data_IF_336696035369
#
_entry.id   IF_336696035369
#
_cell.length_a   1.000
_cell.length_b   1.000
_cell.length_c   1.000
_cell.angle_alpha   90.00
_cell.angle_beta   90.00
_cell.angle_gamma   90.00
#
_symmetry.space_group_name_H-M   'P 1'
#
loop_
_entity.id
_entity.type
_entity.pdbx_description
1 polymer ?
#
# COMPACT_ATOMS: atom_id res chain seq x y z
N UNK A 1 0.15 -15.34 -38.57
CA UNK A 1 -1.11 -14.73 -37.73
C UNK A 1 -0.64 -13.82 -36.66
N UNK A 2 -0.09 -12.81 -36.31
CA UNK A 2 0.34 -12.33 -35.57
C UNK A 2 -0.76 -12.32 -34.10
N UNK A 3 -0.73 -12.91 -33.21
CA UNK A 3 -1.64 -12.00 -32.15
C UNK A 3 -0.73 -11.24 -31.65
N UNK A 4 -1.57 -9.90 -31.95
CA UNK A 4 -1.24 -9.10 -30.72
C UNK A 4 -1.18 -9.39 -29.33
N UNK A 5 -0.92 -8.72 -28.08
CA UNK A 5 -0.77 -8.85 -26.85
C UNK A 5 -2.15 -8.48 -26.71
N UNK A 6 -3.14 -10.08 -26.28
CA UNK A 6 -3.85 -10.04 -25.67
C UNK A 6 -3.64 -9.26 -24.30
N UNK A 7 -4.91 -8.36 -24.31
CA UNK A 7 -4.94 -7.46 -23.31
C UNK A 7 -5.65 -8.02 -21.53
N UNK A 8 -4.33 -7.37 -21.11
CA UNK A 8 -4.41 -7.82 -19.48
C UNK A 8 -5.94 -7.08 -19.15
N UNK A 9 -6.57 -8.40 -18.56
CA UNK A 9 -7.76 -7.54 -17.73
C UNK A 9 -7.51 -7.62 -16.25
N UNK A 10 -6.91 -6.07 -15.52
CA UNK A 10 -6.91 -6.24 -14.04
C UNK A 10 -7.82 -6.26 -12.90
N UNK A 11 -7.85 -6.86 -11.95
CA UNK A 11 -8.36 -6.89 -10.76
C UNK A 11 -7.74 -7.03 -9.43
N UNK A 12 -8.94 -6.09 -8.40
CA UNK A 12 -8.10 -6.00 -7.02
C UNK A 12 -9.43 -6.39 -6.32
N UNK A 13 -8.82 -6.80 -5.05
CA UNK A 13 -9.70 -6.91 -3.59
C UNK A 13 -8.20 -7.33 -2.68
N UNK A 14 -9.64 -7.69 -1.61
CA UNK A 14 -8.95 -8.26 -0.24
C UNK A 14 -9.80 -9.10 0.20
N UNK A 15 -8.73 -9.82 1.26
CA UNK A 15 -9.50 -11.04 2.46
C UNK A 15 -9.59 -9.82 3.15
N UNK A 16 -10.40 -9.23 3.89
CA UNK A 16 -11.11 -8.56 5.42
C UNK A 16 -11.19 -9.80 6.31
N UNK A 17 -10.10 -9.57 7.09
CA UNK A 17 -9.50 -10.66 8.50
C UNK A 17 -9.71 -9.95 9.65
N UNK A 18 -10.36 -10.44 10.92
CA UNK A 18 -10.19 -9.94 11.96
C UNK A 18 -10.12 -11.30 13.33
N UNK A 19 -9.27 -11.05 14.44
CA UNK A 19 -9.19 -12.43 14.72
C UNK A 19 -10.05 -12.09 16.15
N UNK A 20 -11.18 -12.92 16.24
CA UNK A 20 -12.49 -12.72 17.49
C UNK A 20 -12.24 -13.99 18.69
N UNK A 21 -12.21 -14.42 19.46
CA UNK A 21 -12.29 -15.31 20.57
C UNK A 21 -11.37 -16.11 20.09
N UNK A 22 -10.05 -15.55 19.64
CA UNK A 22 -9.02 -16.43 19.59
C UNK A 22 -8.96 -17.31 18.26
N UNK A 23 -9.66 -16.83 17.13
CA UNK A 23 -9.99 -17.34 15.90
C UNK A 23 -9.98 -16.39 14.87
N UNK A 24 -9.03 -16.86 13.86
CA UNK A 24 -9.17 -16.13 12.54
C UNK A 24 -10.46 -15.59 11.58
N UNK A 25 -10.75 -14.78 11.22
CA UNK A 25 -12.11 -14.67 10.25
C UNK A 25 -11.82 -13.95 9.48
N UNK A 26 -12.78 -13.91 8.29
CA UNK A 26 -12.65 -13.33 6.66
C UNK A 26 -13.97 -13.13 6.26
N UNK A 27 -14.31 -12.12 5.66
CA UNK A 27 -15.22 -11.90 5.40
C UNK A 27 -15.10 -12.80 3.56
N UNK A 28 -16.56 -13.03 3.03
CA UNK A 28 -16.55 -13.94 1.85
C UNK A 28 -18.22 -13.03 1.70
N UNK A 29 -18.23 -12.76 0.15
CA UNK A 29 -19.21 -12.28 -0.59
C UNK A 29 -20.18 -13.70 -1.58
N UNK A 30 -21.30 -13.91 -1.33
CA UNK A 30 -22.27 -14.66 -2.52
C UNK A 30 -22.52 -13.82 -3.71
N UNK A 31 -22.54 -13.82 -4.62
CA UNK A 31 -22.58 -13.51 -5.99
C UNK A 31 -23.81 -14.50 -6.74
N UNK A 32 -25.19 -13.71 -6.70
CA UNK A 32 -26.57 -14.54 -7.26
C UNK A 32 -26.36 -14.98 -8.90
N UNK A 33 -25.73 -14.15 -9.10
CA UNK A 33 -25.28 -14.56 -10.83
C UNK A 33 -24.38 -15.62 -11.30
N UNK A 34 -23.65 -15.98 -10.21
CA UNK A 34 -22.77 -17.14 -10.43
C UNK A 34 -23.22 -18.55 -9.60
N UNK A 35 -23.50 -18.12 -8.58
CA UNK A 35 -24.13 -18.94 -7.45
C UNK A 35 -23.01 -19.15 -6.51
N UNK A 36 -22.28 -17.97 -6.66
CA UNK A 36 -20.65 -18.39 -5.69
C UNK A 36 -20.38 -17.60 -4.74
N UNK A 37 -19.14 -18.25 -3.80
CA UNK A 37 -18.84 -17.81 -2.98
C UNK A 37 -17.27 -17.57 -3.04
N UNK A 38 -17.07 -15.95 -2.98
CA UNK A 38 -15.70 -15.56 -3.49
C UNK A 38 -15.10 -14.51 -2.46
N UNK A 39 -14.09 -14.00 -2.91
CA UNK A 39 -13.58 -13.09 -1.57
C UNK A 39 -13.77 -11.50 -2.94
N UNK A 40 -13.95 -10.35 -2.08
CA UNK A 40 -14.59 -9.07 -2.83
C UNK A 40 -13.20 -8.90 -3.31
N UNK A 41 -13.87 -8.47 -4.67
CA UNK A 41 -12.68 -7.98 -5.76
C UNK A 41 -13.76 -7.91 -6.59
N UNK A 42 -13.37 -6.68 -7.60
CA UNK A 42 -13.80 -6.41 -9.10
C UNK A 42 -12.73 -5.81 -10.19
N UNK A 43 -12.99 -4.99 -11.06
CA UNK A 43 -12.24 -4.53 -12.08
C UNK A 43 -11.54 -3.35 -11.90
N UNK A 44 -10.46 -2.60 -12.04
CA UNK A 44 -9.93 -1.71 -12.33
C UNK A 44 -10.65 -0.67 -13.50
N UNK A 45 -10.92 0.66 -12.66
CA UNK A 45 -11.37 1.30 -13.67
C UNK A 45 -9.89 2.32 -14.41
N UNK A 46 -10.71 3.09 -15.34
CA UNK A 46 -9.52 3.38 -16.39
C UNK A 46 -8.91 4.57 -15.39
N UNK A 47 -7.44 4.60 -15.56
CA UNK A 47 -6.62 5.47 -14.70
C UNK A 47 -6.34 5.10 -13.03
N UNK A 48 -7.47 4.05 -12.80
CA UNK A 48 -7.71 4.21 -11.51
C UNK A 48 -6.31 2.92 -10.85
N UNK A 49 -5.71 2.91 -9.98
CA UNK A 49 -4.65 2.72 -9.06
C UNK A 49 -4.93 0.74 -8.42
N UNK A 50 -4.56 0.26 -8.53
CA UNK A 50 -4.65 -1.24 -8.45
C UNK A 50 -5.13 -1.66 -6.81
N UNK A 51 -4.30 -0.32 -5.80
CA UNK A 51 -4.87 -0.48 -4.37
C UNK A 51 -5.98 0.50 -3.82
N UNK A 52 -6.57 1.01 -5.05
CA UNK A 52 -7.79 2.08 -5.03
C UNK A 52 -8.65 1.17 -5.15
N UNK A 53 -8.56 0.16 -6.50
CA UNK A 53 -9.90 -0.75 -6.83
C UNK A 53 -9.65 -1.50 -5.54
N UNK A 54 -9.04 -1.99 -4.86
CA UNK A 54 -8.92 -3.35 -4.01
C UNK A 54 -9.84 -2.48 -2.60
N UNK A 55 -9.39 -1.23 -2.22
CA UNK A 55 -10.42 -0.60 -1.31
C UNK A 55 -11.74 -0.77 -1.53
N UNK A 56 -11.83 0.33 -2.92
CA UNK A 56 -13.18 0.47 -3.39
C UNK A 56 -13.86 -0.61 -3.61
N UNK A 57 -13.96 -1.82 -4.34
CA UNK A 57 -14.65 -2.68 -4.50
C UNK A 57 -14.97 -3.72 -3.41
N UNK A 58 -14.02 -3.78 -1.92
CA UNK A 58 -14.33 -4.29 -1.16
C UNK A 58 -15.65 -3.54 -0.53
N UNK A 59 -15.36 -1.97 -0.08
CA UNK A 59 -16.55 -1.08 0.41
C UNK A 59 -17.72 -1.52 -1.00
N UNK A 60 -17.60 -1.31 -2.02
CA UNK A 60 -18.73 -1.52 -3.26
C UNK A 60 -19.52 -2.81 -2.67
N UNK A 61 -19.06 -4.22 -2.70
CA UNK A 61 -19.63 -5.44 -2.25
C UNK A 61 -19.81 -5.92 -0.45
N UNK A 62 -19.09 -5.30 0.23
CA UNK A 62 -19.32 -5.65 1.61
C UNK A 62 -19.97 -4.23 2.34
N UNK A 63 -19.78 -2.97 1.90
CA UNK A 63 -19.79 -2.02 2.98
C UNK A 63 -18.95 -1.81 4.06
N UNK A 64 -17.90 -2.40 3.94
CA UNK A 64 -16.92 -2.05 4.84
C UNK A 64 -15.73 -1.34 4.28
N UNK A 65 -15.25 -0.32 5.10
CA UNK A 65 -14.42 0.56 4.80
C UNK A 65 -13.43 -0.12 5.43
N UNK A 66 -12.28 -0.21 4.08
CA UNK A 66 -10.78 -1.00 5.03
C UNK A 66 -9.80 -0.47 4.65
N UNK A 67 -8.61 -0.71 6.01
CA UNK A 67 -6.95 -0.62 4.94
C UNK A 67 -5.94 -1.68 4.84
N UNK A 68 -5.34 -1.55 3.91
CA UNK A 68 -4.50 -2.51 3.28
C UNK A 68 -3.47 -2.71 4.36
N UNK A 69 -3.25 -4.14 4.53
CA UNK A 69 -1.66 -4.83 5.19
C UNK A 69 -1.24 -5.23 4.10
N UNK A 70 -0.21 -6.93 4.53
CA UNK A 70 0.86 -7.06 3.68
C UNK A 70 -0.10 -7.69 2.31
N UNK A 71 0.27 -7.79 0.84
CA UNK A 71 -0.10 -8.11 -0.22
C UNK A 71 -0.09 -9.89 0.18
N UNK A 72 -1.24 -10.64 -0.46
CA UNK A 72 -1.25 -12.22 -0.40
C UNK A 72 -0.96 -12.36 -2.15
N UNK A 73 -0.87 -13.52 -2.14
CA UNK A 73 -0.99 -14.57 -3.48
C UNK A 73 -2.29 -13.78 -4.45
N UNK A 74 -1.93 -13.52 -5.27
CA UNK A 74 -2.57 -12.75 -6.46
C UNK A 74 -3.09 -14.23 -7.35
N UNK A 75 -4.20 -14.25 -8.33
CA UNK A 75 -4.55 -15.13 -9.38
C UNK A 75 -3.96 -14.89 -10.65
N UNK A 76 -3.68 -15.27 -11.27
CA UNK A 76 -3.84 -15.38 -13.00
C UNK A 76 -4.61 -16.64 -13.60
N UNK A 77 -5.27 -16.37 -15.07
CA UNK A 77 -6.21 -17.34 -15.80
C UNK A 77 -6.64 -16.32 -16.72
N UNK A 78 -6.89 -17.75 -17.81
CA UNK A 78 -7.49 -16.99 -19.18
C UNK A 78 -8.34 -17.00 -19.03
N UNK A 79 -9.39 -16.33 -19.32
CA UNK A 79 -10.98 -16.06 -19.79
C UNK A 79 -11.11 -16.97 -21.19
N UNK A 80 -12.28 -17.09 -21.21
CA UNK A 80 -13.15 -17.68 -22.17
C UNK A 80 -12.87 -17.03 -23.98
N UNK A 81 -12.89 -15.55 -23.54
CA UNK A 81 -11.91 -14.68 -24.82
C UNK A 81 -10.73 -14.30 -25.25
N UNK A 82 -9.97 -15.62 -24.26
CA UNK A 82 -8.65 -15.61 -24.39
C UNK A 82 -7.43 -14.57 -23.62
N UNK A 83 -8.77 -13.62 -23.23
CA UNK A 83 -7.34 -12.53 -22.42
C UNK A 83 -7.54 -13.16 -21.27
N UNK A 84 -5.84 -12.65 -20.55
CA UNK A 84 -5.48 -13.08 -19.48
C UNK A 84 -5.94 -12.37 -18.61
N UNK A 85 -6.60 -12.78 -17.35
CA UNK A 85 -7.24 -12.04 -16.22
C UNK A 85 -6.10 -11.95 -14.99
N UNK A 86 -5.71 -10.89 -14.28
CA UNK A 86 -4.57 -11.31 -13.07
C UNK A 86 -5.58 -10.52 -12.01
N UNK A 87 -5.64 -10.74 -10.43
CA UNK A 87 -6.33 -10.67 -9.91
C UNK A 87 -5.49 -10.31 -8.60
N UNK A 88 -5.30 -8.85 -7.96
CA UNK A 88 -4.60 -8.93 -6.76
C UNK A 88 -5.21 -8.88 -5.49
N UNK A 89 -4.63 -9.39 -4.57
CA UNK A 89 -5.29 -9.45 -3.10
C UNK A 89 -4.34 -8.74 -1.96
N UNK A 90 -4.66 -8.46 -1.02
CA UNK A 90 -4.21 -8.02 -0.01
C UNK A 90 -5.03 -8.51 1.28
N UNK A 91 -4.34 -8.79 1.97
CA UNK A 91 -4.43 -8.55 3.95
C UNK A 91 -5.61 -7.65 4.06
N UNK A 92 -6.53 -7.26 4.80
CA UNK A 92 -6.97 -6.04 5.23
C UNK A 92 -7.91 -6.01 6.59
N UNK A 93 -8.26 -5.15 7.14
CA UNK A 93 -8.55 -4.54 8.20
C UNK A 93 -9.70 -4.07 7.98
N UNK A 94 -10.67 -4.03 8.41
CA UNK A 94 -12.01 -2.86 8.69
C UNK A 94 -11.27 -1.67 9.59
N UNK A 95 -11.10 -0.56 8.85
CA UNK A 95 -10.42 0.67 9.16
C UNK A 95 -10.92 1.20 10.68
N UNK A 96 -9.92 1.64 11.80
CA UNK A 96 -10.59 2.14 12.72
C UNK A 96 -9.58 3.24 13.12
N UNK A 97 -9.64 3.80 14.41
CA UNK A 97 -8.52 4.59 15.16
C UNK A 97 -6.95 4.10 14.95
N UNK A 98 -6.32 4.44 14.58
CA UNK A 98 -5.85 5.76 13.68
C UNK A 98 -6.31 5.99 12.77
N UNK A 99 -6.80 5.08 11.88
CA UNK A 99 -7.48 5.37 10.51
C UNK A 99 -7.66 6.09 9.35
N UNK A 100 -8.98 6.49 10.50
CA UNK A 100 -9.87 7.28 10.34
C UNK A 100 -10.04 8.47 9.03
N UNK A 101 -8.62 8.54 9.14
CA UNK A 101 -8.42 10.08 8.43
C UNK A 101 -8.04 9.54 6.83
N UNK A 102 -7.36 8.46 6.95
CA UNK A 102 -7.26 8.00 5.48
C UNK A 102 -8.48 7.63 4.44
N UNK A 103 -9.34 7.61 5.85
CA UNK A 103 -10.68 6.56 4.67
C UNK A 103 -11.31 7.96 4.43
N UNK A 104 -10.96 9.55 4.98
CA UNK A 104 -12.43 10.54 4.58
C UNK A 104 -11.10 10.81 3.45
N UNK A 105 -10.17 10.53 3.36
CA UNK A 105 -9.57 11.12 2.06
C UNK A 105 -10.04 10.76 0.34
N UNK A 106 -10.75 9.50 0.52
CA UNK A 106 -11.34 9.12 0.09
C UNK A 106 -12.74 9.29 -0.69
N UNK A 107 -12.99 9.19 -1.77
CA UNK A 107 -14.30 9.50 -2.46
C UNK A 107 -15.64 8.35 -1.82
N UNK A 108 -16.51 8.54 -1.51
CA UNK A 108 -17.25 7.35 -1.18
C UNK A 108 -17.53 6.60 -2.42
N UNK A 109 -17.49 5.15 -1.90
CA UNK A 109 -18.01 4.20 -2.83
C UNK A 109 -19.44 3.56 -3.04
N UNK A 110 -20.29 3.55 -4.03
CA UNK A 110 -21.51 3.43 -4.02
C UNK A 110 -21.96 1.83 -4.16
N UNK A 111 -22.74 1.55 -3.11
CA UNK A 111 -22.78 -0.16 -3.12
C UNK A 111 -23.29 -0.85 -3.80
N UNK A 112 -22.81 -1.80 -4.34
CA UNK A 112 -23.28 -2.96 -4.91
C UNK A 112 -25.01 -3.35 -5.03
N UNK A 113 -25.18 -3.40 -6.30
CA UNK A 113 -27.23 -3.96 -6.05
C UNK A 113 -26.97 -5.87 -5.61
N UNK A 114 -28.36 -5.69 -4.99
CA UNK A 114 -28.20 -7.11 -4.84
C UNK A 114 -28.30 -8.10 -5.75
N UNK A 115 -28.45 -7.69 -7.31
CA UNK A 115 -28.23 -8.52 -8.24
C UNK A 115 -26.53 -8.93 -8.59
N UNK A 116 -25.81 -7.99 -7.99
CA UNK A 116 -24.45 -8.68 -8.04
C UNK A 116 -24.07 -9.22 -6.56
N UNK A 117 -24.43 -8.73 -5.39
CA UNK A 117 -23.91 -8.91 -3.77
C UNK A 117 -25.29 -8.95 -3.31
N UNK A 118 -25.71 -10.86 -2.74
CA UNK A 118 -26.79 -10.76 -2.39
C UNK A 118 -26.70 -11.12 -0.97
N UNK A 119 -25.42 -11.48 -0.16
CA UNK A 119 -25.08 -12.02 1.29
C UNK A 119 -23.32 -11.23 1.34
N UNK A 120 -23.21 -11.18 2.33
CA UNK A 120 -21.53 -10.75 2.90
C UNK A 120 -22.09 -11.72 3.97
N UNK A 121 -20.82 -12.21 4.76
CA UNK A 121 -20.66 -13.06 5.60
C UNK A 121 -18.90 -13.36 6.66
N UNK A 122 -18.67 -13.05 7.62
CA UNK A 122 -17.62 -13.22 8.77
C UNK A 122 -17.97 -14.95 8.58
N UNK A 123 -16.66 -15.15 8.59
CA UNK A 123 -16.27 -16.91 8.88
C UNK A 123 -15.07 -17.32 8.94
N UNK A 124 -14.98 -18.15 9.95
CA UNK A 124 -13.77 -19.00 10.59
C UNK A 124 -13.34 -19.07 9.12
N UNK A 125 -11.67 -18.98 9.45
CA UNK A 125 -10.76 -19.80 8.21
C UNK A 125 -10.74 -20.93 7.67
N UNK A 126 -11.46 -22.01 8.35
CA UNK A 126 -11.76 -23.69 7.54
C UNK A 126 -13.32 -23.46 7.41
N UNK A 127 -14.23 -22.43 7.96
CA UNK A 127 -15.62 -22.54 7.18
C UNK A 127 -15.47 -21.58 5.83
N UNK A 128 -14.34 -20.36 5.47
CA UNK A 128 -14.70 -19.88 4.47
C UNK A 128 -13.76 -20.84 3.87
N UNK A 129 -12.94 -21.53 4.20
CA UNK A 129 -11.90 -22.57 2.90
C UNK A 129 -13.02 -23.66 2.28
N UNK A 130 -13.97 -24.33 3.09
CA UNK A 130 -15.26 -25.02 2.57
C UNK A 130 -16.04 -24.28 1.62
N UNK A 131 -16.14 -23.00 2.29
CA UNK A 131 -16.97 -22.51 1.61
C UNK A 131 -17.31 -21.50 0.39
N UNK A 132 -15.97 -21.15 0.08
CA UNK A 132 -15.34 -20.83 -1.40
C UNK A 132 -15.42 -21.97 -2.58
N UNK A 133 -16.50 -21.51 -3.68
CA UNK A 133 -16.66 -22.19 -5.07
C UNK A 133 -15.45 -22.39 -5.54
N UNK A 134 -14.18 -21.55 -5.53
CA UNK A 134 -13.01 -21.72 -6.90
C UNK A 134 -12.02 -22.45 -5.54
N UNK A 135 -11.52 -23.74 -5.78
CA UNK A 135 -10.23 -23.91 -5.12
C UNK A 135 -9.30 -23.15 -5.42
N UNK A 136 -8.41 -22.10 -6.36
CA UNK A 136 -7.48 -21.19 -6.30
C UNK A 136 -7.71 -20.03 -5.45
N UNK A 137 -9.33 -19.91 -5.42
CA UNK A 137 -9.61 -18.97 -4.28
C UNK A 137 -8.94 -19.47 -2.53
N UNK A 138 -8.49 -20.23 -2.59
CA UNK A 138 -7.77 -20.93 -1.23
C UNK A 138 -6.48 -20.71 -1.41
N UNK A 139 -5.78 -19.89 -2.47
CA UNK A 139 -4.48 -20.01 -2.49
C UNK A 139 -3.93 -18.57 -1.35
N UNK A 140 -4.90 -17.28 -1.80
CA UNK A 140 -4.47 -16.31 -0.52
C UNK A 140 -5.21 -16.62 0.95
N UNK A 141 -6.19 -17.34 1.17
CA UNK A 141 -6.49 -18.06 2.54
C UNK A 141 -5.13 -18.63 3.33
N UNK A 142 -4.81 -19.66 2.47
CA UNK A 142 -3.33 -20.18 2.90
C UNK A 142 -2.64 -19.41 2.96
N UNK A 143 -2.31 -18.42 2.59
CA UNK A 143 -0.97 -17.36 3.01
C UNK A 143 -1.29 -16.85 4.13
N UNK A 144 -2.87 -16.36 4.00
CA UNK A 144 -3.26 -15.27 5.21
C UNK A 144 -3.57 -16.52 6.54
N UNK A 145 -3.76 -17.34 6.52
CA UNK A 145 -3.58 -18.72 7.40
C UNK A 145 -2.04 -18.82 8.12
N UNK A 146 -1.26 -18.88 7.19
CA UNK A 146 -0.02 -19.28 7.31
C UNK A 146 0.83 -17.69 8.02
N UNK A 147 0.71 -17.13 7.66
CA UNK A 147 1.03 -15.56 8.33
C UNK A 147 0.27 -14.94 9.79
N UNK A 148 -0.34 -15.73 9.68
CA UNK A 148 -1.45 -15.34 11.05
C UNK A 148 -0.84 -16.24 12.40
N UNK A 149 -0.60 -17.62 11.83
CA UNK A 149 0.45 -18.45 12.38
C UNK A 149 1.63 -18.16 12.73
N UNK A 150 2.36 -17.82 12.01
CA UNK A 150 3.63 -16.98 11.97
C UNK A 150 3.66 -15.97 13.10
N UNK A 151 2.11 -14.88 13.08
CA UNK A 151 2.86 -13.30 14.02
C UNK A 151 3.02 -12.74 12.78
N UNK A 152 2.98 -12.74 11.17
CA UNK A 152 3.34 -11.49 10.59
C UNK A 152 2.22 -11.50 9.70
N UNK A 153 1.03 -11.44 10.20
CA UNK A 153 -0.48 -11.05 9.50
C UNK A 153 -0.84 -9.57 9.75
N UNK A 154 -0.68 -9.44 10.94
CA UNK A 154 -1.05 -7.98 11.56
C UNK A 154 0.56 -6.73 11.38
N UNK A 155 0.51 -6.42 10.29
CA UNK A 155 1.48 -5.79 9.82
C UNK A 155 0.86 -3.97 9.49
N UNK A 156 1.66 -2.87 10.30
CA UNK A 156 1.71 -1.33 9.64
C UNK A 156 2.56 -1.59 8.36
N UNK A 157 2.21 -0.41 7.37
CA UNK A 157 2.58 0.17 6.64
C UNK A 157 3.20 1.22 6.62
N UNK A 158 4.81 1.33 6.40
CA UNK A 158 5.56 2.44 6.29
C UNK A 158 6.08 2.41 4.91
N UNK A 159 5.26 3.80 4.06
CA UNK A 159 5.36 4.33 2.90
C UNK A 159 6.59 4.90 2.97
N UNK A 160 7.88 4.83 1.85
CA UNK A 160 9.05 6.08 1.32
C UNK A 160 8.60 6.07 -0.34
N UNK A 161 8.44 7.21 0.30
CA UNK A 161 7.85 8.08 -0.97
C UNK A 161 8.83 8.83 -1.76
N UNK A 162 9.06 8.87 -2.96
CA UNK A 162 10.46 9.72 -3.25
C UNK A 162 9.46 10.53 -4.09
N UNK A 163 9.93 12.02 -3.52
CA UNK A 163 9.42 13.30 -3.74
C UNK A 163 8.63 13.27 -5.43
N UNK A 164 7.90 13.61 -6.07
CA UNK A 164 7.50 13.79 -7.26
C UNK A 164 8.62 15.01 -8.48
N UNK A 165 7.62 14.50 -9.68
CA UNK A 165 8.92 15.62 -10.55
C UNK A 165 9.01 16.74 -9.90
N UNK A 166 10.40 17.23 -10.03
CA UNK A 166 10.84 18.46 -9.55
C UNK A 166 11.34 19.60 -10.90
N UNK A 167 11.38 20.59 -10.62
CA UNK A 167 12.41 21.14 -11.95
C UNK A 167 13.77 21.16 -12.18
N UNK A 168 14.85 21.12 -13.01
CA UNK A 168 15.93 20.64 -12.74
C UNK A 168 17.03 21.76 -12.38
N UNK A 169 17.53 21.82 -11.79
CA UNK A 169 18.60 22.25 -11.33
C UNK A 169 19.12 23.68 -12.33
N UNK A 170 19.67 22.93 -12.99
CA UNK A 170 19.82 24.17 -14.22
C UNK A 170 18.80 25.18 -14.94
N UNK A 171 17.78 24.78 -14.67
CA UNK A 171 16.65 25.72 -15.04
C UNK A 171 16.02 26.50 -13.67
N UNK A 172 16.90 25.84 -12.66
CA UNK A 172 15.72 26.57 -11.18
C UNK A 172 17.39 27.61 -10.81
N UNK A 173 16.65 29.13 -10.59
CA UNK A 173 17.84 30.17 -9.95
C UNK A 173 16.95 30.70 -8.70
N UNK A 174 16.77 29.99 -7.92
CA UNK A 174 16.22 30.12 -6.73
C UNK A 174 17.19 29.36 -5.61
N UNK A 175 17.12 28.96 -4.17
CA UNK A 175 17.51 28.11 -3.26
C UNK A 175 17.19 26.61 -3.94
N UNK A 176 18.02 25.49 -3.32
CA UNK A 176 17.43 24.45 -3.47
C UNK A 176 16.27 24.03 -2.85
N UNK A 177 16.26 24.55 -1.56
CA UNK A 177 15.46 23.87 -0.90
C UNK A 177 13.99 24.43 -1.45
N UNK A 178 13.86 25.54 -1.89
CA UNK A 178 12.76 25.96 -2.60
C UNK A 178 12.29 25.78 -4.16
N UNK A 179 12.86 24.46 -4.49
CA UNK A 179 12.87 24.20 -5.82
C UNK A 179 11.71 23.29 -6.04
N UNK A 180 10.43 24.08 -6.64
CA UNK A 180 9.52 23.18 -6.97
C UNK A 180 8.60 22.11 -7.91
N UNK A 181 7.34 21.48 -7.10
CA UNK A 181 6.92 20.20 -8.98
C UNK A 181 7.22 21.06 -9.91
N UNK A 182 7.22 20.14 -10.92
CA UNK A 182 6.62 20.39 -12.46
C UNK A 182 5.05 20.27 -12.15
N UNK A 183 4.41 20.41 -13.74
CA UNK A 183 3.05 20.10 -13.55
C UNK A 183 2.75 18.37 -13.48
N UNK A 184 3.85 17.82 -14.09
CA UNK A 184 4.05 16.15 -13.67
C UNK A 184 4.30 15.64 -12.60
N UNK A 185 5.03 16.62 -12.13
CA UNK A 185 4.98 16.51 -10.30
C UNK A 185 4.11 16.73 -9.43
N UNK A 186 2.99 17.51 -9.69
CA UNK A 186 1.79 17.80 -9.07
C UNK A 186 0.71 16.76 -9.26
N UNK A 187 0.85 16.23 -10.54
CA UNK A 187 -0.63 15.07 -10.98
C UNK A 187 0.27 14.16 -10.34
N UNK A 188 1.33 13.44 -10.33
CA UNK A 188 2.29 12.65 -9.22
C UNK A 188 1.61 12.55 -7.94
N UNK A 189 1.62 14.14 -7.36
CA UNK A 189 1.57 14.25 -6.10
C UNK A 189 -0.11 14.12 -5.83
N UNK A 190 -1.34 14.02 -6.74
CA UNK A 190 -2.34 13.51 -6.25
C UNK A 190 -2.68 12.62 -6.57
N UNK A 191 -1.80 11.49 -7.67
CA UNK A 191 -2.20 10.05 -7.50
C UNK A 191 -1.46 9.15 -6.51
N UNK A 192 -1.07 9.62 -5.43
CA UNK A 192 0.04 9.59 -4.16
C UNK A 192 -1.67 9.46 -3.31
N UNK A 193 -2.39 10.39 -3.23
CA UNK A 193 -3.79 10.21 -2.79
C UNK A 193 -4.20 8.72 -2.30
N UNK A 194 -4.84 8.09 -3.32
CA UNK A 194 -5.45 7.29 -3.37
C UNK A 194 -4.37 5.91 -2.91
N UNK A 195 -3.10 6.00 -3.03
CA UNK A 195 -1.99 4.84 -2.66
C UNK A 195 -2.34 5.11 -0.91
N UNK A 196 -1.88 6.42 -0.22
CA UNK A 196 -1.61 6.67 0.95
C UNK A 196 -2.59 6.17 1.72
N UNK A 197 -3.82 6.50 1.20
CA UNK A 197 -5.43 6.41 1.90
C UNK A 197 -5.67 4.67 1.68
N UNK A 198 -4.82 4.44 1.17
CA UNK A 198 -5.54 2.23 0.94
C UNK A 198 -5.11 1.78 2.00
N UNK A 199 -3.32 2.19 2.11
CA UNK A 199 -2.54 1.69 3.30
C UNK A 199 -2.80 2.04 4.81
N UNK A 200 -4.28 2.90 4.96
CA UNK A 200 -4.66 3.68 6.18
C UNK A 200 -3.60 4.79 6.95
N UNK A 201 -2.22 5.43 5.89
CA UNK A 201 -1.69 6.31 6.62
C UNK A 201 -2.30 7.63 7.57
N UNK A 202 -1.84 7.66 8.78
CA UNK A 202 -2.18 8.30 9.68
C UNK A 202 -1.23 9.74 10.04
N UNK A 203 -0.24 9.12 9.86
CA UNK A 203 1.14 10.51 10.03
C UNK A 203 2.07 10.54 8.37
N UNK A 204 2.63 11.56 8.02
CA UNK A 204 3.21 11.93 7.38
C UNK A 204 4.78 12.35 7.53
N UNK A 205 5.81 12.10 7.45
CA UNK A 205 7.02 12.44 7.84
C UNK A 205 7.59 13.14 6.42
N UNK A 206 8.10 14.26 6.56
CA UNK A 206 8.58 14.69 5.03
C UNK A 206 10.16 16.17 5.02
N UNK A 207 10.89 15.19 4.35
CA UNK A 207 11.85 16.88 4.10
C UNK A 207 11.16 17.98 4.17
N UNK A 208 11.64 19.12 4.78
CA UNK A 208 11.05 20.10 4.87
C UNK A 208 11.16 21.25 3.47
N UNK A 209 11.85 20.62 2.45
CA UNK A 209 12.45 21.25 1.04
C UNK A 209 11.08 21.46 0.22
N UNK A 210 10.42 22.12 -0.50
CA UNK A 210 9.21 22.68 -1.37
C UNK A 210 8.91 21.35 -1.72
N UNK A 211 9.82 20.63 -2.82
CA UNK A 211 9.27 19.86 -3.63
C UNK A 211 8.71 18.50 -2.22
N UNK A 212 9.22 18.44 -1.49
CA UNK A 212 8.82 16.71 -0.70
C UNK A 212 7.25 17.28 -0.07
N UNK A 213 7.14 18.54 0.62
CA UNK A 213 6.15 18.82 1.17
C UNK A 213 4.67 18.97 0.57
N UNK A 214 5.26 19.62 -0.74
CA UNK A 214 4.57 19.90 -2.12
C UNK A 214 3.63 18.09 -2.86
N UNK A 215 4.75 17.32 -2.58
CA UNK A 215 4.66 15.89 -2.60
C UNK A 215 3.37 15.15 -2.16
N UNK A 216 3.07 15.26 -1.01
CA UNK A 216 2.38 15.20 0.27
C UNK A 216 0.90 15.62 0.25
N UNK A 217 1.49 17.19 0.41
CA UNK A 217 -0.15 17.81 0.39
C UNK A 217 -1.02 17.62 0.06
N UNK A 218 -1.62 16.92 -1.73
CA UNK A 218 -2.98 16.89 -1.78
C UNK A 218 -3.20 15.87 -0.58
N UNK A 219 -2.52 14.61 -0.68
CA UNK A 219 -3.01 13.48 0.98
C UNK A 219 -3.24 13.98 2.10
N UNK A 220 -2.40 14.89 2.54
CA UNK A 220 -2.54 15.31 3.93
C UNK A 220 -3.50 16.47 4.02
N UNK A 221 -3.63 17.28 2.80
CA UNK A 221 -4.71 18.05 2.85
C UNK A 221 -6.06 17.41 2.72
N UNK A 222 -6.34 16.02 1.95
CA UNK A 222 -7.81 15.41 2.33
C UNK A 222 -7.74 14.54 3.06
N UNK A 223 -6.49 14.21 3.92
CA UNK A 223 -6.69 13.08 5.13
C UNK A 223 -6.69 14.47 6.35
N UNK A 224 -6.72 15.69 6.56
CA UNK A 224 -6.76 16.43 7.43
C UNK A 224 -5.32 16.30 8.34
N UNK A 225 -4.75 15.91 8.10
CA UNK A 225 -3.44 15.68 8.68
C UNK A 225 -1.78 16.71 8.43
N UNK A 226 -1.04 16.74 9.24
CA UNK A 226 -0.38 17.81 9.53
C UNK A 226 1.15 17.32 9.22
N UNK A 227 1.95 17.67 8.11
CA UNK A 227 3.00 16.64 7.87
C UNK A 227 4.39 17.11 8.67
N UNK A 228 4.66 16.40 9.46
CA UNK A 228 5.63 16.29 10.58
C UNK A 228 7.23 16.53 9.91
N UNK A 229 8.13 17.91 9.18
CA UNK A 229 9.19 18.43 9.03
C UNK A 229 10.13 17.94 9.54
N UNK A 230 11.42 17.18 8.46
CA UNK A 230 12.40 16.93 9.30
C UNK A 230 13.83 17.33 8.69
N UNK A 231 14.80 18.34 9.20
CA UNK A 231 15.59 18.44 8.37
C UNK A 231 16.83 17.44 8.10
N UNK A 232 17.05 15.93 9.06
CA UNK A 232 17.75 14.83 8.31
C UNK A 232 17.26 14.57 7.38
N UNK A 233 16.11 14.68 6.68
CA UNK A 233 15.11 14.11 5.29
C UNK A 233 15.97 14.70 4.17
N UNK A 234 16.42 16.00 4.09
CA UNK A 234 17.12 16.77 3.37
C UNK A 234 18.26 16.43 2.78
N UNK A 235 18.82 16.80 1.18
CA UNK A 235 20.13 16.34 0.22
C UNK A 235 21.38 16.81 1.27
N UNK A 236 20.87 18.17 1.81
CA UNK A 236 22.15 18.82 2.54
C UNK A 236 22.49 18.05 3.84
N UNK A 237 21.83 18.03 4.65
CA UNK A 237 21.95 17.29 6.27
C UNK A 237 22.09 15.92 5.99
N UNK A 238 21.70 15.15 4.92
CA UNK A 238 22.03 13.69 4.78
C UNK A 238 23.53 13.54 4.30
N UNK A 239 23.95 14.40 3.24
CA UNK A 239 25.48 14.83 3.03
C UNK A 239 26.17 14.80 4.09
N UNK A 240 26.08 15.73 5.01
CA UNK A 240 26.66 16.15 6.27
C UNK A 240 26.30 15.14 7.29
N UNK A 241 25.63 14.46 7.79
CA UNK A 241 25.19 13.64 8.90
C UNK A 241 24.36 12.30 8.34
N UNK A 242 24.48 11.37 7.63
CA UNK A 242 23.60 10.19 7.69
C UNK A 242 23.68 9.39 8.43
N UNK A 243 23.88 9.56 9.63
CA UNK A 243 23.68 8.77 10.40
C UNK A 243 22.60 9.13 11.36
N UNK A 244 22.32 10.67 11.44
CA UNK A 244 20.75 11.68 11.56
C UNK A 244 19.44 10.73 11.09
N UNK A 245 19.92 11.01 9.63
CA UNK A 245 19.18 10.26 8.35
C UNK A 245 18.22 8.54 9.11
N UNK A 246 19.58 8.02 9.39
CA UNK A 246 19.50 6.42 9.59
C UNK A 246 18.74 6.80 11.13
N UNK A 247 19.34 7.33 11.80
CA UNK A 247 18.24 7.38 13.08
C UNK A 247 16.76 7.63 13.12
N UNK A 248 16.63 9.07 11.94
CA UNK A 248 15.26 9.41 12.18
C UNK A 248 14.26 8.46 11.07
N UNK A 249 15.18 7.40 10.09
CA UNK A 249 14.26 6.42 9.39
C UNK A 249 14.12 5.28 10.45
N UNK A 250 15.39 5.06 11.67
CA UNK A 250 14.41 3.65 12.32
C UNK A 250 13.60 4.18 13.43
N UNK A 251 13.93 5.40 14.05
CA UNK A 251 12.29 6.23 14.52
C UNK A 251 11.35 5.90 13.70
N UNK A 252 10.87 6.19 12.79
CA UNK A 252 9.87 6.38 11.33
C UNK A 252 9.61 4.23 11.40
N UNK A 253 10.32 3.49 11.45
CA UNK A 253 10.38 2.23 11.78
C UNK A 253 9.68 1.80 12.83
N UNK A 254 9.53 2.18 13.87
CA UNK A 254 9.25 2.09 15.65
C UNK A 254 7.89 3.21 15.64
N UNK A 255 7.59 3.60 15.01
CA UNK A 255 6.04 4.45 14.80
C UNK A 255 4.87 3.12 15.36
N UNK A 256 4.10 3.77 15.61
CA UNK A 256 2.78 3.02 15.72
C UNK A 256 1.78 3.00 14.78
N UNK A 257 1.38 2.98 14.14
CA UNK A 257 0.57 4.05 12.88
C UNK A 257 1.02 3.80 12.09
N UNK A 258 0.55 3.75 10.54
CA UNK A 258 0.96 3.58 9.33
C UNK A 258 1.07 5.33 9.17
N UNK A 259 2.29 5.28 8.12
CA UNK A 259 3.52 6.69 8.24
C UNK A 259 3.73 6.40 6.67
N UNK A 260 3.70 7.71 5.88
CA UNK A 260 3.91 7.83 4.56
C UNK A 260 5.11 8.68 5.00
N UNK A 261 6.54 8.91 4.38
CA UNK A 261 7.79 9.14 4.72
C UNK A 261 8.24 9.84 3.06
N UNK A 262 8.56 10.80 2.93
CA UNK A 262 8.72 11.82 1.52
C UNK A 262 10.79 12.11 1.69
N UNK A 263 10.83 11.90 1.06
CA UNK A 263 12.48 12.23 0.54
C UNK A 263 12.93 12.65 -1.15
N UNK A 264 14.52 12.43 -0.93
CA UNK A 264 14.93 12.62 -1.90
C UNK A 264 15.66 11.37 -2.44
N UNK A 265 16.08 11.51 -3.48
CA UNK A 265 16.81 10.66 -4.73
C UNK A 265 18.25 10.18 -3.84
N UNK A 266 19.24 11.10 -3.17
CA UNK A 266 19.93 10.87 -2.79
C UNK A 266 20.45 10.10 -1.15
N UNK A 267 19.30 10.43 -0.83
CA UNK A 267 19.28 10.45 0.61
C UNK A 267 18.51 8.71 0.95
N UNK A 268 17.75 8.22 -0.17
CA UNK A 268 17.14 6.57 0.13
C UNK A 268 18.23 5.61 0.08
N UNK A 269 19.45 5.20 -0.49
CA UNK A 269 20.68 4.78 -0.20
C UNK A 269 20.49 4.72 1.26
N UNK A 270 20.71 5.67 2.00
CA UNK A 270 20.27 5.33 3.55
C UNK A 270 19.22 5.12 4.03
N UNK A 271 17.89 5.10 3.60
CA UNK A 271 16.81 4.64 4.14
C UNK A 271 16.69 3.01 4.02
N UNK A 272 17.08 2.97 2.71
CA UNK A 272 17.09 1.13 2.24
C UNK A 272 18.28 0.66 2.79
N UNK A 273 18.87 1.30 3.60
CA UNK A 273 20.14 0.32 4.61
C UNK A 273 19.43 0.25 5.73
N UNK A 274 18.57 1.28 5.88
CA UNK A 274 17.76 1.07 7.60
C UNK A 274 16.87 0.00 7.21
N UNK A 275 16.28 -0.09 6.13
CA UNK A 275 15.47 -1.03 6.08
C UNK A 275 15.63 -2.95 5.77
N UNK A 276 16.84 -2.31 5.27
CA UNK A 276 17.60 -4.16 5.02
C UNK A 276 17.82 -4.47 6.12
N UNK A 277 18.41 -3.54 7.15
CA UNK A 277 19.13 -3.84 8.71
C UNK A 277 17.81 -4.61 9.21
N UNK A 278 16.28 -4.63 9.07
CA UNK A 278 15.31 -4.53 9.93
C UNK A 278 14.52 -6.23 8.63
N UNK A 279 14.85 -6.07 7.67
CA UNK A 279 14.52 -6.70 6.62
C UNK A 279 15.18 -9.01 6.93
N UNK A 280 14.36 -9.72 6.77
CA UNK A 280 14.70 -10.69 6.25
C UNK A 280 15.32 -10.32 5.02
N UNK A 281 16.26 -12.09 4.49
CA UNK A 281 16.92 -12.12 3.43
C UNK A 281 16.07 -11.63 2.09
N UNK A 282 14.79 -12.85 2.13
CA UNK A 282 13.84 -13.01 1.57
C UNK A 282 13.77 -11.39 0.88
N UNK A 283 12.88 -10.78 1.79
CA UNK A 283 12.80 -9.00 1.50
C UNK A 283 13.66 -8.49 0.84
N UNK A 284 15.13 -8.38 1.67
CA UNK A 284 15.89 -7.73 1.10
C UNK A 284 16.20 -7.79 -0.33
N UNK A 285 16.02 -8.97 -1.13
CA UNK A 285 16.39 -9.33 -2.51
C UNK A 285 15.16 -8.71 -3.40
N UNK A 286 14.26 -8.02 -2.99
CA UNK A 286 12.86 -7.41 -3.19
C UNK A 286 13.18 -5.96 -3.30
N UNK A 287 14.06 -5.26 -2.49
CA UNK A 287 13.80 -4.39 -2.13
C UNK A 287 15.07 -3.53 -3.42
N UNK A 288 14.33 -2.50 -4.02
CA UNK A 288 15.51 -1.77 -4.88
C UNK A 288 17.04 -1.57 -5.07
N UNK A 289 17.69 -2.40 -5.59
CA UNK A 289 18.97 -2.25 -6.04
C UNK A 289 20.09 -1.26 -6.05
N UNK A 290 19.44 -0.36 -7.46
CA UNK A 290 20.24 0.07 -8.11
C UNK A 290 19.70 1.98 -7.67
N UNK A 291 20.51 2.71 -8.18
CA UNK A 291 20.07 3.73 -8.11
C UNK A 291 19.39 4.30 -9.67
N UNK A 292 18.38 4.83 -9.47
CA UNK A 292 17.73 5.80 -8.65
C UNK A 292 16.36 5.19 -7.66
N UNK A 293 16.62 4.02 -7.64
CA UNK A 293 15.86 3.22 -6.58
C UNK A 293 14.35 3.33 -6.71
N UNK A 294 13.99 4.73 -6.59
CA UNK A 294 12.76 4.76 -6.59
C UNK A 294 12.65 6.08 -7.77
N UNK A 295 11.76 5.99 -8.76
CA UNK A 295 11.38 6.76 -10.04
C UNK A 295 10.70 8.18 -9.15
N UNK A 296 10.88 9.51 -9.28
CA UNK A 296 9.76 10.47 -9.07
C UNK A 296 8.37 10.02 -8.73
N UNK A 297 7.98 9.92 -7.68
CA UNK A 297 6.50 9.77 -7.05
C UNK A 297 6.29 8.43 -7.43
N UNK A 298 6.79 7.60 -7.36
CA UNK A 298 7.00 6.19 -6.89
C UNK A 298 7.01 5.82 -5.12
N UNK A 299 6.43 4.79 -4.73
CA UNK A 299 6.17 4.81 -3.35
C UNK A 299 6.69 2.95 -2.88
N UNK A 300 7.29 2.83 -2.31
CA UNK A 300 7.96 1.82 -1.39
C UNK A 300 7.24 1.42 0.10
N UNK A 301 6.50 0.97 -0.29
CA UNK A 301 5.71 0.12 0.87
C UNK A 301 5.97 -0.86 1.47
N UNK A 302 6.70 -0.64 3.05
CA UNK A 302 7.10 -1.54 4.29
C UNK A 302 6.17 -2.06 5.27
N UNK A 303 5.78 -3.44 5.04
CA UNK A 303 5.18 -4.15 5.41
C UNK A 303 5.61 -4.65 6.76
N UNK A 304 5.62 -3.70 8.31
CA UNK A 304 6.60 -3.82 9.35
C UNK A 304 5.50 -4.52 10.58
N UNK A 305 6.35 -5.69 11.15
CA UNK A 305 5.55 -6.11 12.52
C UNK A 305 6.22 -5.74 13.69
N UNK A 306 6.01 -5.94 15.35
CA UNK A 306 6.88 -6.21 15.78
C UNK A 306 7.16 -7.42 16.22
N UNK A 307 8.28 -7.60 16.72
CA UNK A 307 9.44 -8.63 17.01
C UNK A 307 8.80 -9.60 18.18
N UNK A 308 8.04 -10.59 18.08
CA UNK A 308 8.12 -11.15 19.13
C UNK A 308 8.96 -11.94 19.86
N UNK A 309 8.69 -11.65 21.20
CA UNK A 309 9.86 -11.83 22.17
C UNK A 309 10.80 -11.02 22.30
N UNK A 310 10.88 -10.24 21.40
CA UNK A 310 12.31 -9.25 21.25
C UNK A 310 12.15 -8.17 22.05
N UNK A 311 13.46 -6.98 22.21
CA UNK A 311 12.60 -5.74 22.90
C UNK A 311 11.64 -5.04 22.48
N UNK A 312 11.26 -4.33 23.36
CA UNK A 312 9.69 -3.19 23.42
C UNK A 312 9.82 -2.95 21.90
N UNK A 313 10.77 -2.35 21.31
CA UNK A 313 11.03 -1.36 19.87
C UNK A 313 11.68 -2.25 18.95
N UNK A 314 11.35 -3.36 19.04
CA UNK A 314 12.25 -4.44 17.94
C UNK A 314 11.22 -4.34 17.23
N UNK A 315 11.44 -4.14 15.55
CA UNK A 315 10.45 -3.95 14.41
C UNK A 315 11.15 -4.96 13.21
N UNK A 316 10.06 -5.48 12.71
CA UNK A 316 10.91 -5.71 11.52
C UNK A 316 9.92 -5.95 10.18
N UNK A 317 10.60 -5.97 9.36
CA UNK A 317 10.36 -5.94 7.54
C UNK A 317 10.26 -6.78 7.13
N UNK A 318 8.23 -7.19 7.39
CA UNK A 318 8.27 -9.13 6.46
C UNK A 318 7.91 -8.86 5.23
N UNK A 319 7.28 -7.87 4.75
CA UNK A 319 6.89 -7.70 3.12
C UNK A 319 7.24 -6.35 2.66
N UNK A 320 7.59 -5.96 1.37
CA UNK A 320 7.83 -4.89 0.67
C UNK A 320 6.82 -4.65 -1.03
N UNK A 321 6.41 -3.66 -1.09
CA UNK A 321 5.65 -3.53 -2.30
C UNK A 321 6.32 -1.86 -3.25
N UNK A 322 6.56 -2.49 -4.42
CA UNK A 322 6.97 -1.05 -5.14
C UNK A 322 5.63 -0.96 -5.89
N UNK A 323 5.09 0.74 -5.85
CA UNK A 323 3.96 1.38 -6.36
C UNK A 323 4.47 2.38 -7.73
N UNK A 324 3.80 2.61 -8.33
CA UNK A 324 4.16 3.59 -9.25
C UNK A 324 2.81 4.45 -9.50
N UNK A 325 2.37 5.06 -8.73
CA UNK A 325 0.77 5.85 -8.71
C UNK A 325 0.09 6.44 -9.76
N UNK A 326 1.08 7.25 -10.35
CA UNK A 326 0.77 7.71 -11.78
C UNK A 326 1.22 6.56 -13.14
N UNK A 327 0.49 5.89 -13.39
CA UNK A 327 0.77 5.42 -14.63
C UNK A 327 1.83 5.88 -15.47
N UNK A 328 3.07 5.01 -16.15
CA UNK A 328 3.92 5.86 -16.98
C UNK A 328 3.18 6.14 -18.54
#
# INVERSE_FOLDING_TARGET
>A
MSAGPTALVRSAGALVWRVRQGRLQVVLVHRPRYKDWSWPKGKLEAGEHVTAAAVREVEEETGLEIVLGRPLPGLEYELADGRRKRVHYWAAQVAGRPDRPAVHARPPAAHASKDEIDAVRWADADAARKRLTRADDRIPLDALVAAHEAGTLDTRAVLVVRHGRARSRSSWKGEEGTRPLTDVGRLQAGALVPVLSAYGVADVVTSPWLRCCATVEPYTTAAGLTPDRREPLTEAEHADSPEKTAETVAAVLRTRSDLALCTHRPVLPTVLDVVRAHAPAAVRRRLPAENPYLRPGQVLVCHVVRARGGAPDEVRVEDVELHTPLGS
#
